data_IF_339983140029
#
_entry.id   IF_339983140029
#
_cell.length_a   1.000
_cell.length_b   1.000
_cell.length_c   1.000
_cell.angle_alpha   90.00
_cell.angle_beta   90.00
_cell.angle_gamma   90.00
#
_symmetry.space_group_name_H-M   'P 1'
#
loop_
_entity.id
_entity.type
_entity.pdbx_description
1 polymer ?
#
# COMPACT_ATOMS: atom_id res chain seq x y z
N UNK A 1 14.61 0.08 16.38
CA UNK A 1 13.70 1.00 16.65
C UNK A 1 11.95 0.63 17.04
N UNK A 2 11.47 -0.01 17.67
CA UNK A 2 10.27 -0.66 18.05
C UNK A 2 9.03 0.26 17.87
N UNK A 3 8.28 0.05 15.93
CA UNK A 3 7.49 0.49 15.75
C UNK A 3 6.47 -0.33 15.74
N UNK A 4 5.37 0.19 16.28
CA UNK A 4 3.95 -0.35 16.94
C UNK A 4 3.01 -0.03 15.37
N UNK A 5 2.75 -1.29 15.04
CA UNK A 5 1.59 -0.83 14.05
C UNK A 5 0.84 -0.17 13.85
N UNK A 6 0.28 0.61 13.08
CA UNK A 6 -0.78 1.67 13.14
C UNK A 6 -1.37 2.12 11.66
N UNK A 7 -2.35 2.55 11.78
CA UNK A 7 -3.40 2.83 10.71
C UNK A 7 -3.81 4.72 10.95
N UNK A 8 -3.80 5.07 9.83
CA UNK A 8 -4.54 6.87 10.15
C UNK A 8 -5.84 7.04 8.75
N UNK A 9 -6.78 7.36 9.14
CA UNK A 9 -7.74 7.47 8.70
C UNK A 9 -7.94 9.35 8.20
N UNK A 10 -8.21 9.08 6.58
CA UNK A 10 -8.34 10.79 6.18
C UNK A 10 -6.99 11.49 6.72
N UNK A 11 -6.35 10.33 5.37
CA UNK A 11 -4.56 10.58 6.07
C UNK A 11 -4.26 12.35 4.80
N UNK A 12 -4.74 12.62 4.21
CA UNK A 12 -4.60 13.68 3.06
C UNK A 12 -6.51 14.42 3.17
N UNK A 13 -6.40 15.57 2.45
CA UNK A 13 -7.76 16.58 1.60
C UNK A 13 -7.86 15.26 1.12
N UNK A 14 -9.43 15.04 1.67
CA UNK A 14 -10.45 14.58 0.84
C UNK A 14 -10.40 14.79 -0.73
N UNK A 15 -10.55 16.12 -1.53
CA UNK A 15 -9.98 16.35 -2.77
C UNK A 15 -8.76 15.58 -3.33
N UNK A 16 -7.70 15.66 -2.71
CA UNK A 16 -6.20 15.07 -2.78
C UNK A 16 -6.05 13.69 -2.98
N UNK A 17 -6.74 12.97 -2.10
CA UNK A 17 -7.07 11.62 -2.28
C UNK A 17 -8.10 11.31 -3.27
N UNK A 18 -9.56 11.84 -3.89
CA UNK A 18 -9.86 11.69 -5.31
C UNK A 18 -9.04 12.32 -6.44
N UNK A 19 -8.06 12.91 -6.20
CA UNK A 19 -7.64 12.84 -7.53
C UNK A 19 -6.16 12.00 -7.77
N UNK A 20 -6.03 11.60 -6.41
CA UNK A 20 -5.43 10.18 -6.50
C UNK A 20 -5.82 8.87 -6.88
N UNK A 21 -6.93 8.85 -6.39
CA UNK A 21 -8.33 7.52 -6.99
C UNK A 21 -8.29 7.70 -8.40
N UNK A 22 -8.70 9.30 -8.82
CA UNK A 22 -8.54 8.89 -10.66
C UNK A 22 -7.37 8.65 -10.99
N UNK A 23 -6.24 9.20 -10.90
CA UNK A 23 -4.56 9.24 -11.59
C UNK A 23 -4.33 7.23 -11.54
N UNK A 24 -4.95 6.65 -10.45
CA UNK A 24 -4.26 5.22 -10.66
C UNK A 24 -5.46 4.64 -11.24
N UNK A 25 -6.50 4.87 -11.87
CA UNK A 25 -7.11 4.19 -12.64
C UNK A 25 -6.27 4.41 -14.12
N UNK A 26 -5.75 5.84 -14.45
CA UNK A 26 -5.06 5.60 -15.81
C UNK A 26 -3.42 4.76 -15.64
N UNK A 27 -3.27 4.34 -15.02
CA UNK A 27 -2.16 3.95 -14.55
C UNK A 27 -1.67 2.86 -15.37
N UNK A 28 -0.44 2.78 -16.32
CA UNK A 28 -0.44 1.30 -16.81
C UNK A 28 0.32 0.09 -16.10
N UNK A 29 -0.49 -0.57 -15.55
CA UNK A 29 0.09 -1.97 -15.09
C UNK A 29 0.76 -3.03 -16.02
N UNK A 30 2.04 -2.93 -14.92
CA UNK A 30 2.94 -4.41 -15.40
C UNK A 30 1.92 -5.59 -14.67
N UNK A 31 1.98 -6.80 -14.80
CA UNK A 31 1.48 -8.33 -14.51
C UNK A 31 2.94 -8.86 -14.42
N UNK A 32 2.90 -10.00 -13.33
CA UNK A 32 4.12 -10.80 -13.21
C UNK A 32 5.47 -10.80 -11.89
N UNK A 33 4.76 -9.64 -11.16
CA UNK A 33 5.55 -9.31 -9.64
C UNK A 33 5.48 -10.37 -8.77
N UNK A 34 5.74 -10.24 -7.64
CA UNK A 34 5.57 -11.23 -6.68
C UNK A 34 6.56 -10.38 -5.68
N UNK A 35 5.76 -10.56 -4.44
CA UNK A 35 6.48 -9.94 -3.01
C UNK A 35 7.40 -11.10 -2.65
N UNK A 36 7.13 -12.46 -3.20
CA UNK A 36 8.12 -13.76 -2.52
C UNK A 36 9.31 -14.24 -3.56
N UNK A 37 10.14 -14.12 -3.32
CA UNK A 37 10.93 -15.00 -4.64
C UNK A 37 10.64 -16.16 -5.11
N UNK A 38 10.28 -15.97 -6.46
CA UNK A 38 9.75 -17.57 -6.82
C UNK A 38 8.50 -17.84 -6.56
N UNK A 39 7.55 -16.53 -6.30
CA UNK A 39 6.88 -16.90 -5.26
C UNK A 39 5.72 -17.60 -6.93
N UNK A 40 4.25 -17.65 -6.67
CA UNK A 40 3.36 -18.46 -7.50
C UNK A 40 1.69 -17.55 -7.94
N UNK A 41 1.91 -16.35 -7.09
CA UNK A 41 0.97 -15.40 -6.90
C UNK A 41 1.34 -13.96 -7.04
N UNK A 42 1.16 -14.42 -8.91
CA UNK A 42 1.58 -12.53 -9.23
C UNK A 42 0.52 -11.81 -9.33
N UNK A 43 0.91 -10.86 -9.18
CA UNK A 43 0.22 -9.59 -9.05
C UNK A 43 0.58 -7.92 -9.95
N UNK A 44 -0.32 -7.46 -9.91
CA UNK A 44 -0.13 -5.96 -11.15
C UNK A 44 0.98 -5.42 -9.94
N UNK A 45 2.03 -4.75 -11.03
CA UNK A 45 2.81 -3.92 -9.85
C UNK A 45 3.57 -2.41 -11.18
N UNK A 46 4.06 -1.34 -10.75
CA UNK A 46 4.66 -0.39 -11.09
C UNK A 46 5.79 0.42 -10.04
N UNK A 47 7.00 0.61 -10.54
CA UNK A 47 7.54 0.94 -9.90
C UNK A 47 7.90 2.64 -10.30
N UNK A 48 7.67 3.18 -8.81
CA UNK A 48 7.54 5.01 -9.03
C UNK A 48 8.87 5.09 -8.72
N UNK A 49 9.85 4.89 -7.86
CA UNK A 49 11.39 5.39 -7.65
C UNK A 49 11.46 5.41 -6.52
N UNK A 50 13.14 5.94 -6.33
CA UNK A 50 13.60 6.13 -5.15
C UNK A 50 14.16 7.05 -4.50
N UNK A 51 13.73 8.30 -4.83
CA UNK A 51 13.69 9.47 -4.86
C UNK A 51 12.44 10.63 -4.71
N UNK A 52 12.21 11.59 -4.48
CA UNK A 52 11.34 12.96 -4.19
C UNK A 52 11.23 13.33 -6.15
N UNK A 53 12.00 13.34 -6.48
CA UNK A 53 12.15 13.49 -8.26
C UNK A 53 11.12 13.24 -8.68
N UNK A 54 11.33 11.29 -8.48
CA UNK A 54 11.42 10.70 -9.44
C UNK A 54 9.46 10.23 -9.47
N UNK A 55 9.26 10.03 -7.61
CA UNK A 55 8.06 10.47 -7.41
C UNK A 55 7.34 11.97 -8.15
N UNK A 56 7.08 12.74 -8.04
CA UNK A 56 6.86 13.60 -8.55
C UNK A 56 6.55 13.61 -10.02
N UNK A 57 8.19 13.43 -10.87
CA UNK A 57 7.74 13.20 -12.39
C UNK A 57 6.90 11.81 -12.72
N UNK A 58 6.72 10.85 -11.93
CA UNK A 58 5.68 9.75 -11.87
C UNK A 58 4.29 10.59 -11.76
N UNK A 59 3.36 11.03 -11.02
CA UNK A 59 2.45 12.09 -10.68
C UNK A 59 2.48 12.75 -9.59
N UNK A 60 2.18 14.05 -10.01
CA UNK A 60 2.12 15.44 -9.09
C UNK A 60 1.13 15.06 -7.03
N UNK A 61 0.06 14.14 -7.72
CA UNK A 61 -1.19 14.05 -6.58
C UNK A 61 -0.40 12.84 -5.94
N UNK A 62 0.40 11.97 -6.78
CA UNK A 62 0.91 10.41 -5.75
C UNK A 62 1.78 11.38 -4.93
N UNK A 63 2.81 12.07 -5.44
CA UNK A 63 3.79 12.50 -4.92
C UNK A 63 3.66 13.32 -3.52
N UNK A 64 2.00 13.81 -3.21
CA UNK A 64 1.76 14.15 -2.01
C UNK A 64 1.30 13.42 -0.56
N UNK A 65 1.10 11.75 -1.15
CA UNK A 65 1.75 11.17 -0.37
C UNK A 65 2.74 11.05 0.85
N UNK A 66 3.92 11.12 0.01
CA UNK A 66 5.06 10.70 0.34
C UNK A 66 5.00 12.79 1.23
N UNK A 67 4.70 13.45 0.58
CA UNK A 67 4.88 14.80 1.28
C UNK A 67 4.13 15.08 2.46
N UNK A 68 3.26 14.33 2.60
CA UNK A 68 2.44 14.45 4.14
C UNK A 68 2.95 13.26 4.63
N UNK A 69 3.61 11.96 4.22
CA UNK A 69 4.14 11.21 5.47
C UNK A 69 5.78 11.94 5.90
N UNK A 70 6.35 12.65 5.09
CA UNK A 70 7.33 13.71 5.26
C UNK A 70 6.91 14.65 6.57
N UNK A 71 6.05 15.14 6.36
CA UNK A 71 5.02 16.13 7.36
C UNK A 71 4.84 15.40 9.02
N UNK A 72 4.66 14.27 8.73
CA UNK A 72 3.68 14.12 9.76
C UNK A 72 4.96 12.76 10.92
N UNK A 73 6.18 12.47 9.75
CA UNK A 73 7.18 11.52 10.30
C UNK A 73 8.31 12.42 9.72
N UNK A 74 9.06 13.54 10.14
CA UNK A 74 9.89 13.91 9.58
C UNK A 74 11.76 13.61 9.59
N UNK A 75 11.46 12.18 10.41
CA UNK A 75 12.87 11.34 10.66
C UNK A 75 12.68 10.27 9.61
N UNK A 76 12.00 10.35 8.95
CA UNK A 76 11.99 8.99 7.84
C UNK A 76 12.54 9.49 6.73
N UNK A 77 13.24 8.43 5.36
CA UNK A 77 13.68 8.81 4.68
C UNK A 77 12.86 7.98 3.12
N UNK A 78 13.02 8.73 2.34
CA UNK A 78 12.45 7.54 0.95
C UNK A 78 13.11 6.69 0.64
N UNK A 79 13.18 5.74 0.96
CA UNK A 79 14.33 4.50 0.12
C UNK A 79 13.72 4.45 -1.26
N UNK A 80 12.30 3.52 -1.20
CA UNK A 80 11.78 3.49 -2.76
C UNK A 80 10.27 3.42 -2.45
N UNK A 81 9.40 3.75 -3.25
CA UNK A 81 7.94 4.09 -4.07
C UNK A 81 7.54 3.23 -5.17
N UNK A 82 6.32 2.52 -4.65
CA UNK A 82 5.80 1.56 -5.90
C UNK A 82 4.40 1.26 -5.29
N UNK A 83 3.62 0.88 -6.89
CA UNK A 83 2.22 0.54 -6.83
C UNK A 83 2.06 -0.82 -6.92
N UNK A 84 1.36 -1.26 -5.99
CA UNK A 84 0.98 -2.64 -6.01
C UNK A 84 -0.73 -3.10 -6.25
N UNK A 85 -1.24 -3.80 -6.98
CA UNK A 85 -2.72 -4.07 -7.00
C UNK A 85 -3.32 -5.56 -7.27
N UNK A 86 -3.92 -5.97 -6.89
CA UNK A 86 -4.55 -7.36 -6.84
C UNK A 86 -6.30 -7.25 -7.40
N UNK A 87 -6.08 -8.09 -8.01
CA UNK A 87 -7.63 -8.59 -8.39
C UNK A 87 -8.10 -9.90 -7.34
N UNK A 88 -9.52 -10.22 -7.44
CA UNK A 88 -10.07 -11.08 -6.88
C UNK A 88 -9.69 -12.69 -7.08
N UNK A 89 -9.41 -13.86 -6.29
CA UNK A 89 -8.79 -15.12 -7.02
C UNK A 89 -7.16 -14.78 -6.15
N UNK A 90 -6.17 -13.84 -6.14
CA UNK A 90 -4.93 -13.98 -5.45
C UNK A 90 -5.16 -14.15 -4.27
N UNK A 91 -4.10 -14.98 -3.72
CA UNK A 91 -3.86 -14.90 -2.45
C UNK A 91 -2.43 -14.90 -2.54
N UNK A 92 -2.56 -13.23 -1.61
CA UNK A 92 -0.76 -13.19 -1.35
C UNK A 92 0.19 -13.84 -0.67
N UNK A 93 0.72 -13.62 -0.15
CA UNK A 93 2.22 -14.60 0.57
C UNK A 93 2.42 -13.50 1.78
N UNK A 94 2.30 -14.01 3.14
CA UNK A 94 3.01 -13.58 4.04
C UNK A 94 4.51 -13.15 3.63
N UNK A 95 5.07 -11.74 4.32
CA UNK A 95 6.51 -11.25 3.74
C UNK A 95 6.77 -10.51 4.13
N UNK A 96 7.89 -10.41 4.14
CA UNK A 96 8.89 -8.79 4.90
C UNK A 96 9.16 -7.83 4.37
N UNK A 97 9.45 -6.41 4.18
CA UNK A 97 10.05 -5.75 3.30
C UNK A 97 11.23 -5.56 3.89
N UNK A 98 12.25 -4.72 2.83
CA UNK A 98 13.21 -4.10 3.32
C UNK A 98 12.93 -2.73 4.12
N UNK A 99 14.01 -1.81 4.18
CA UNK A 99 14.41 -0.64 5.36
C UNK A 99 13.57 -0.81 6.61
N UNK A 100 13.38 0.40 7.02
CA UNK A 100 12.96 0.50 8.69
C UNK A 100 11.78 0.45 8.99
N UNK A 101 11.06 1.14 8.08
CA UNK A 101 9.28 1.05 8.01
C UNK A 101 9.02 0.84 6.65
N UNK A 102 7.47 0.57 6.81
CA UNK A 102 6.79 0.38 5.31
C UNK A 102 5.86 1.16 6.13
N UNK A 103 5.05 2.13 4.93
CA UNK A 103 4.12 2.66 4.73
C UNK A 103 3.11 2.28 3.89
N UNK A 104 1.79 1.95 3.62
CA UNK A 104 0.76 1.30 3.07
C UNK A 104 -0.37 2.26 2.79
N UNK A 105 -0.73 2.90 1.73
CA UNK A 105 -1.35 4.21 1.41
C UNK A 105 -2.45 3.24 0.63
N UNK A 106 -4.37 3.67 0.77
CA UNK A 106 -4.92 3.19 0.26
C UNK A 106 -5.90 4.60 -0.19
N UNK A 107 -5.75 4.23 -1.94
CA UNK A 107 -6.35 5.30 -2.45
C UNK A 107 -7.76 5.09 -2.56
N UNK A 108 -8.22 4.12 -2.88
CA UNK A 108 -9.69 3.98 -3.47
C UNK A 108 -10.32 4.24 -2.74
N UNK A 109 -11.24 5.52 -2.91
CA UNK A 109 -12.63 6.10 -2.43
C UNK A 109 -13.85 5.96 -2.53
N UNK A 110 -13.94 4.85 -3.62
CA UNK A 110 -15.09 4.02 -4.11
C UNK A 110 -15.17 2.62 -3.07
N UNK A 111 -14.00 2.17 -2.15
CA UNK A 111 -14.12 0.80 -1.71
C UNK A 111 -15.16 0.20 -1.03
N UNK A 112 -15.51 -0.94 -1.11
CA UNK A 112 -16.77 -1.38 0.00
C UNK A 112 -16.36 -2.48 0.82
N UNK A 113 -16.87 -2.40 1.95
CA UNK A 113 -15.73 -2.66 3.28
C UNK A 113 -15.92 -4.54 3.38
N UNK A 114 -16.92 -4.93 2.58
CA UNK A 114 -17.65 -6.37 1.89
C UNK A 114 -15.85 -6.86 0.97
N UNK A 115 -15.50 -5.86 0.28
CA UNK A 115 -14.87 -6.28 -0.79
C UNK A 115 -13.27 -6.79 -0.34
N UNK A 116 -13.01 -6.49 1.12
CA UNK A 116 -12.00 -7.38 1.75
C UNK A 116 -10.40 -6.52 1.51
N UNK A 117 -9.22 -6.95 1.15
CA UNK A 117 -8.48 -6.34 0.31
C UNK A 117 -7.58 -5.36 1.51
N UNK A 118 -7.89 -5.31 2.70
CA UNK A 118 -6.99 -4.85 3.98
C UNK A 118 -5.57 -5.36 3.91
N UNK A 119 -4.93 -5.03 4.69
CA UNK A 119 -3.80 -5.65 5.34
C UNK A 119 -3.52 -5.98 6.74
N UNK A 120 -3.16 -7.55 7.03
CA UNK A 120 -2.89 -7.40 8.90
C UNK A 120 -1.17 -7.70 8.56
N UNK A 121 -0.77 -7.73 9.84
CA UNK A 121 0.50 -7.25 10.21
C UNK A 121 0.48 -8.41 11.33
N UNK A 122 1.73 -8.87 11.50
CA UNK A 122 1.88 -10.13 12.42
C UNK A 122 3.19 -10.31 13.26
N UNK A 123 3.20 -11.12 14.75
CA UNK A 123 4.13 -11.39 15.53
C UNK A 123 4.72 -12.13 14.71
N UNK A 124 5.88 -12.57 15.80
CA UNK A 124 6.67 -14.01 15.11
C UNK A 124 6.13 -14.75 15.29
N UNK A 125 4.73 -15.08 16.00
CA UNK A 125 4.62 -16.80 16.42
C UNK A 125 3.28 -16.60 15.56
N UNK A 126 3.06 -16.06 13.77
CA UNK A 126 1.96 -15.50 13.41
C UNK A 126 0.50 -14.74 13.88
N UNK A 127 0.76 -14.26 15.06
CA UNK A 127 -0.47 -13.71 15.85
C UNK A 127 -0.65 -12.67 15.10
N UNK A 128 -1.86 -11.78 14.67
CA UNK A 128 -1.88 -10.53 14.17
C UNK A 128 -2.12 -9.66 15.30
N UNK A 129 -1.30 -8.41 14.84
CA UNK A 129 -1.24 -7.51 15.66
C UNK A 129 -1.45 -5.90 15.47
N UNK A 130 -1.90 -6.51 14.26
CA UNK A 130 -2.93 -5.28 13.55
C UNK A 130 -3.64 -5.47 12.11
N UNK A 131 -4.69 -5.45 11.96
CA UNK A 131 -6.01 -5.69 10.89
C UNK A 131 -6.31 -4.41 10.60
N UNK A 132 -6.03 -3.76 9.10
CA UNK A 132 -6.27 -2.86 8.99
C UNK A 132 -6.96 -3.02 7.61
N UNK A 133 -8.57 -2.94 8.09
CA UNK A 133 -9.38 -2.89 6.93
C UNK A 133 -9.13 -2.10 5.62
N UNK A 134 -9.61 -2.77 4.42
CA UNK A 134 -9.45 -1.16 2.84
C UNK A 134 -10.27 -0.53 3.31
N UNK A 135 -9.96 1.08 3.47
CA UNK A 135 -10.47 1.86 3.41
C UNK A 135 -10.03 3.21 2.56
N UNK A 136 -10.10 4.22 1.89
CA UNK A 136 -9.80 4.60 0.92
C UNK A 136 -9.48 5.92 1.49
N UNK A 137 -8.27 6.71 1.65
CA UNK A 137 -7.71 8.18 2.31
C UNK A 137 -7.32 7.65 3.49
N UNK A 138 -6.76 6.15 3.72
CA UNK A 138 -6.20 5.65 5.03
C UNK A 138 -4.68 5.24 4.56
N UNK A 139 -3.70 5.45 5.42
CA UNK A 139 -2.34 5.09 5.76
C UNK A 139 -2.03 4.55 6.82
N UNK A 140 -1.60 3.16 6.23
CA UNK A 140 -1.00 2.44 7.51
C UNK A 140 0.82 2.21 7.79
N UNK A 141 1.67 2.08 9.01
CA UNK A 141 2.68 2.04 9.00
C UNK A 141 3.28 1.12 9.85
N UNK A 142 3.99 0.29 9.76
CA UNK A 142 4.93 -0.75 10.68
C UNK A 142 6.44 -0.95 10.33
N UNK A 143 7.01 -1.55 11.26
CA UNK A 143 8.11 -1.69 11.09
C UNK A 143 8.30 -2.87 9.96
N UNK A 144 9.16 -2.53 8.68
CA UNK A 144 9.36 -3.15 7.70
C UNK A 144 9.83 -4.55 7.72
N UNK A 145 10.76 -5.06 8.70
CA UNK A 145 10.65 -6.36 8.63
C UNK A 145 9.76 -6.92 9.53
N UNK A 146 8.26 -6.41 10.07
CA UNK A 146 7.33 -6.91 10.73
C UNK A 146 6.63 -8.27 9.53
N UNK A 147 6.05 -9.47 10.05
CA UNK A 147 5.64 -10.26 9.11
C UNK A 147 4.21 -9.56 8.63
N UNK A 148 3.65 -9.41 7.35
CA UNK A 148 2.50 -9.21 6.88
C UNK A 148 1.85 -9.14 5.68
N UNK A 149 1.24 -9.29 5.42
CA UNK A 149 -0.16 -9.36 4.14
C UNK A 149 -0.89 -9.03 3.73
N UNK A 150 -1.07 -8.80 2.73
CA UNK A 150 -2.26 -7.80 1.67
C UNK A 150 -3.24 -9.16 1.76
N UNK A 151 -4.60 -8.66 2.71
CA UNK A 151 -5.72 -9.98 2.20
C UNK A 151 -6.41 -9.89 1.39
N UNK A 152 -6.87 -11.21 1.36
CA UNK A 152 -7.76 -11.84 -0.59
C UNK A 152 -8.82 -10.42 -0.66
N UNK A 153 -9.39 -10.30 -1.81
CA UNK A 153 -9.70 -9.51 -2.67
C UNK A 153 -11.17 -10.40 -2.62
N UNK A 154 -12.57 -10.07 -2.41
CA UNK A 154 -13.50 -10.55 -2.93
C UNK A 154 -14.17 -11.06 -4.02
N UNK A 155 -14.93 -12.44 -4.07
CA UNK A 155 -15.23 -12.22 -5.81
C UNK A 155 -15.84 -11.53 -6.39
N UNK A 156 -17.08 -10.81 -5.05
CA UNK A 156 -17.82 -9.74 -5.83
C UNK A 156 -17.52 -8.66 -5.93
N UNK A 157 -15.84 -8.24 -6.18
CA UNK A 157 -15.13 -7.02 -6.40
C UNK A 157 -14.51 -7.70 -7.65
N UNK A 158 -15.41 -6.66 -8.66
CA UNK A 158 -14.57 -6.30 -9.70
C UNK A 158 -13.43 -5.69 -10.12
N UNK A 159 -13.03 -5.04 -9.57
CA UNK A 159 -12.00 -3.49 -9.21
C UNK A 159 -10.13 -4.22 -8.89
N UNK A 160 -9.76 -3.26 -9.04
CA UNK A 160 -8.61 -3.79 -8.53
C UNK A 160 -8.11 -2.94 -7.00
N UNK A 161 -7.74 -3.61 -6.16
CA UNK A 161 -7.31 -3.11 -5.13
C UNK A 161 -5.59 -2.97 -5.35
N UNK A 162 -5.99 -1.19 -5.27
CA UNK A 162 -4.62 -0.29 -5.29
C UNK A 162 -4.10 -0.10 -4.21
N UNK A 163 -2.85 0.17 -4.47
CA UNK A 163 -2.00 0.59 -2.99
C UNK A 163 -0.80 1.12 -3.13
N UNK A 164 0.13 2.37 -2.75
CA UNK A 164 0.75 2.84 -2.87
C UNK A 164 1.49 2.47 -1.43
N UNK A 165 3.06 2.14 -2.24
CA UNK A 165 3.59 1.67 -0.51
C UNK A 165 5.11 2.21 -1.01
#
# INVERSE_FOLDING_TARGET
MNIEPKYYDNFLEEHIAQLIDMELREVSWQYDYDSVKNGVNKHWHVFIGHDEGEIEDFGYHISMVWNQIKNKFPEYKLERAYLNAHTHGLEPHIHRDDGDVTFIYYPRMDWKPQWGGGTSVFDENYNVTLHAGYKGNRIINFEAHSLHQAQPVSRECYQLRTCIV
#
